data_IF_736497035985
#
_entry.id   IF_736497035985
#
_cell.length_a   1.000
_cell.length_b   1.000
_cell.length_c   1.000
_cell.angle_alpha   90.00
_cell.angle_beta   90.00
_cell.angle_gamma   90.00
#
_symmetry.space_group_name_H-M   'P 1'
#
loop_
_entity.id
_entity.type
_entity.pdbx_description
1 polymer ?
#
# COMPACT_ATOMS: atom_id res chain seq x y z
N UNK A 1 -16.86 -6.41 23.15
CA UNK A 1 -16.37 -5.50 23.58
C UNK A 1 -15.74 -4.67 22.77
N UNK A 2 -16.33 -3.43 22.39
CA UNK A 2 -15.79 -2.96 21.76
C UNK A 2 -14.09 -2.04 21.48
N UNK A 3 -13.54 -3.12 21.57
CA UNK A 3 -11.89 -2.90 21.39
C UNK A 3 -11.79 -2.01 19.90
N UNK A 4 -11.58 -0.40 20.01
CA UNK A 4 -11.38 0.16 19.10
C UNK A 4 -9.57 -0.08 18.97
N UNK A 5 -9.12 -0.92 19.37
CA UNK A 5 -7.62 -1.25 19.73
C UNK A 5 -6.28 -0.71 18.93
N UNK A 6 -6.38 -0.86 17.84
CA UNK A 6 -5.18 -0.56 16.77
C UNK A 6 -5.85 0.43 15.65
N UNK A 7 -5.81 1.73 16.00
CA UNK A 7 -5.56 2.82 14.45
C UNK A 7 -4.07 2.28 14.09
N UNK A 8 -4.22 3.01 12.72
CA UNK A 8 -3.24 2.45 11.72
C UNK A 8 -3.01 3.58 11.29
N UNK A 9 -2.15 3.66 10.27
CA UNK A 9 -1.90 4.94 9.00
C UNK A 9 -2.46 3.95 8.11
N UNK A 10 -2.73 5.01 7.15
CA UNK A 10 -3.29 4.92 5.71
C UNK A 10 -1.78 4.88 4.41
N UNK A 11 -1.79 3.39 4.48
CA UNK A 11 -0.79 3.34 3.13
C UNK A 11 -1.58 2.62 1.80
N UNK A 12 -0.70 2.76 1.17
CA UNK A 12 -0.29 2.37 -0.42
C UNK A 12 0.85 1.50 -0.63
N UNK A 13 0.06 0.38 -1.47
CA UNK A 13 0.91 -0.25 -1.87
C UNK A 13 0.95 0.03 -3.68
N UNK A 14 1.73 0.24 -4.10
CA UNK A 14 1.57 0.39 -5.70
C UNK A 14 3.10 0.23 -6.77
N UNK A 15 2.15 -0.85 -8.54
CA UNK A 15 3.72 -0.95 -9.06
C UNK A 15 3.03 -0.73 -10.01
N UNK A 16 3.62 -0.94 -11.08
CA UNK A 16 3.53 -1.45 -12.73
C UNK A 16 3.95 -2.60 -13.60
N UNK A 17 3.28 -3.62 -13.57
CA UNK A 17 3.76 -5.06 -14.31
C UNK A 17 2.87 -5.16 -15.31
N UNK A 18 4.18 -5.52 -16.13
CA UNK A 18 3.74 -6.02 -17.99
C UNK A 18 2.68 -5.13 -18.75
N UNK A 19 2.67 -4.00 -18.14
CA UNK A 19 2.64 -2.35 -18.70
C UNK A 19 1.33 -2.41 -18.08
N UNK A 20 1.02 -2.87 -17.18
CA UNK A 20 -0.41 -2.91 -15.80
C UNK A 20 -0.36 -1.84 -14.67
N UNK A 21 -1.13 -1.02 -14.50
CA UNK A 21 -0.75 -0.19 -13.07
C UNK A 21 -1.25 -0.96 -12.03
N UNK A 22 -1.22 -1.59 -10.71
CA UNK A 22 -1.68 -2.43 -9.72
C UNK A 22 -1.53 -1.19 -8.56
N UNK A 23 -2.54 -1.29 -7.66
CA UNK A 23 -2.88 -0.16 -6.89
C UNK A 23 -3.77 -0.71 -5.12
N UNK A 24 -3.34 -0.64 -4.15
CA UNK A 24 -4.25 -0.87 -3.23
C UNK A 24 -3.72 -0.28 -2.09
N UNK A 25 -4.80 0.30 -1.04
CA UNK A 25 -4.48 0.40 0.38
C UNK A 25 -4.17 -0.22 1.09
N UNK A 26 -3.37 -0.31 1.94
CA UNK A 26 -2.81 -1.22 3.56
C UNK A 26 -3.12 -0.87 4.92
N UNK A 27 -3.56 -1.28 5.35
CA UNK A 27 -3.70 -0.55 7.17
C UNK A 27 -2.82 -1.30 7.69
N UNK A 28 -2.63 -3.00 7.58
CA UNK A 28 -1.71 -3.61 8.27
C UNK A 28 -0.21 -3.69 7.85
N UNK A 29 0.83 -2.14 7.73
CA UNK A 29 2.08 -2.13 7.73
C UNK A 29 2.62 -1.97 9.03
N UNK A 30 3.87 -2.33 9.41
CA UNK A 30 4.97 -2.08 9.93
C UNK A 30 6.23 -2.38 9.91
N UNK A 31 7.50 -1.02 10.24
CA UNK A 31 8.69 -1.34 10.02
C UNK A 31 9.35 -2.11 11.11
N UNK A 32 10.06 -3.65 10.36
CA UNK A 32 10.50 -4.50 11.09
C UNK A 32 11.86 -4.57 11.33
N UNK A 33 12.56 -4.10 10.80
CA UNK A 33 14.35 -3.62 10.49
C UNK A 33 14.64 -2.26 10.14
N UNK A 34 15.83 -1.63 10.52
CA UNK A 34 16.06 -0.21 9.72
C UNK A 34 15.66 -0.27 8.28
N UNK A 35 15.50 -1.14 7.07
CA UNK A 35 15.40 -0.80 6.04
C UNK A 35 14.36 -2.11 5.63
N UNK A 36 13.47 -2.55 6.65
CA UNK A 36 13.01 -3.90 5.96
C UNK A 36 10.83 -3.56 6.54
N UNK A 37 10.15 -3.53 5.96
CA UNK A 37 8.75 -3.18 6.30
C UNK A 37 7.78 -4.36 5.84
N UNK A 38 7.00 -4.53 7.09
CA UNK A 38 6.01 -6.24 6.86
C UNK A 38 4.70 -5.58 6.60
N UNK A 39 3.94 -5.80 5.21
CA UNK A 39 2.68 -5.24 5.29
C UNK A 39 2.00 -6.80 5.20
N UNK A 40 0.25 -6.84 5.78
CA UNK A 40 -0.56 -8.07 5.75
C UNK A 40 -1.15 -7.75 4.42
N UNK A 41 -1.50 -8.12 3.36
CA UNK A 41 -2.63 -7.55 2.42
C UNK A 41 -3.32 -8.76 1.92
N UNK A 42 -4.41 -8.42 1.33
CA UNK A 42 -5.86 -9.30 1.22
C UNK A 42 -5.63 -10.29 0.23
N UNK A 43 -5.44 -11.23 0.29
CA UNK A 43 -5.52 -12.61 -0.28
C UNK A 43 -6.48 -12.47 -1.71
N UNK A 44 -8.13 -11.93 -1.93
CA UNK A 44 -8.49 -11.52 -2.95
C UNK A 44 -8.00 -10.60 -3.26
N UNK A 45 -7.09 -9.61 -3.06
CA UNK A 45 -6.85 -8.06 -4.12
C UNK A 45 -5.81 -8.69 -5.27
N UNK A 46 -6.19 -8.24 -6.72
CA UNK A 46 -5.89 -8.24 -7.75
C UNK A 46 -4.41 -7.51 -7.36
N UNK A 47 -4.00 -6.77 -6.72
CA UNK A 47 -3.07 -5.77 -6.71
C UNK A 47 -1.75 -7.05 -5.59
N UNK A 48 -2.67 -7.92 -4.45
CA UNK A 48 -1.71 -8.53 -4.28
C UNK A 48 -1.68 -9.79 -4.56
N UNK A 49 -2.44 -10.59 -5.18
CA UNK A 49 -2.04 -11.54 -6.28
C UNK A 49 -0.66 -11.35 -7.36
N UNK A 50 -1.10 -10.29 -7.73
CA UNK A 50 0.07 -9.69 -9.07
C UNK A 50 1.77 -9.34 -8.19
N UNK A 51 1.91 -9.62 -7.32
CA UNK A 51 2.90 -9.23 -6.14
C UNK A 51 3.67 -10.21 -6.01
N UNK A 52 5.02 -10.26 -6.53
CA UNK A 52 6.07 -11.77 -6.66
C UNK A 52 7.37 -11.39 -5.83
N UNK A 53 7.74 -11.85 -5.54
CA UNK A 53 9.36 -12.12 -5.01
C UNK A 53 9.99 -11.56 -6.00
N UNK A 54 10.61 -10.33 -5.55
CA UNK A 54 11.82 -9.38 -6.63
C UNK A 54 11.27 -8.67 -7.13
N UNK A 55 9.75 -8.36 -7.24
CA UNK A 55 9.07 -7.06 -7.74
C UNK A 55 9.65 -5.90 -7.44
N UNK A 56 9.41 -4.69 -7.90
CA UNK A 56 10.09 -2.99 -7.39
C UNK A 56 8.45 -2.86 -7.15
N UNK A 57 7.73 -2.34 -5.99
CA UNK A 57 6.56 -1.23 -5.30
C UNK A 57 7.13 -0.38 -4.78
N UNK A 58 5.51 0.52 -4.96
CA UNK A 58 6.04 1.72 -4.25
C UNK A 58 5.49 1.38 -3.25
N UNK A 59 5.82 1.85 -1.86
CA UNK A 59 5.12 1.85 -0.51
C UNK A 59 4.59 3.67 -0.07
N UNK A 60 3.82 3.69 -0.12
CA UNK A 60 2.93 5.12 0.15
C UNK A 60 2.43 5.57 1.93
N UNK A 61 3.27 6.11 2.63
CA UNK A 61 2.28 6.55 3.60
C UNK A 61 1.76 7.79 3.66
N UNK A 62 0.11 7.79 3.15
CA UNK A 62 -0.87 8.88 2.83
C UNK A 62 -0.66 10.22 4.08
N UNK A 63 -0.48 11.26 3.78
CA UNK A 63 -0.36 12.41 4.09
C UNK A 63 -2.25 12.51 4.79
N UNK A 64 -2.45 13.67 5.94
CA UNK A 64 -3.88 13.68 6.11
C UNK A 64 -4.20 14.92 5.14
N UNK A 65 -5.21 14.41 4.63
CA UNK A 65 -5.97 15.50 3.29
C UNK A 65 -5.71 14.50 1.82
N UNK A 66 -5.18 13.79 2.28
CA UNK A 66 -5.58 12.12 0.77
C UNK A 66 -6.21 11.34 1.06
N UNK A 67 -7.71 11.51 1.82
CA UNK A 67 -8.88 10.77 1.99
C UNK A 67 -8.92 10.02 0.37
N UNK A 68 -8.95 11.32 -0.54
CA UNK A 68 -9.79 10.84 -2.11
C UNK A 68 -8.94 9.73 -2.70
N UNK A 69 -7.61 9.23 -2.47
CA UNK A 69 -6.32 8.30 -2.58
C UNK A 69 -7.00 7.13 -2.14
N UNK A 70 -7.23 7.01 -0.78
CA UNK A 70 -7.52 6.08 0.12
C UNK A 70 -9.41 5.55 -0.55
N UNK A 71 -9.97 6.35 -0.63
CA UNK A 71 -11.40 6.13 -1.41
C UNK A 71 -11.05 5.38 -3.07
N UNK A 72 -10.60 5.87 -3.42
CA UNK A 72 -10.49 5.85 -4.84
C UNK A 72 -9.22 4.11 -5.04
N UNK A 73 -8.72 3.66 -4.33
CA UNK A 73 -8.08 2.90 -4.31
C UNK A 73 -8.46 1.60 -3.52
N UNK A 74 -9.37 2.09 -2.58
CA UNK A 74 -10.30 1.31 -2.01
C UNK A 74 -11.33 0.96 -2.47
N UNK A 75 -11.89 1.47 -3.75
CA UNK A 75 -13.32 0.81 -4.13
C UNK A 75 -13.25 -0.07 -4.71
N UNK A 76 -14.77 -0.97 -4.05
CA UNK A 76 -14.88 -2.65 -4.10
C UNK A 76 -15.37 -2.63 -5.36
N UNK A 77 -16.10 -1.78 -5.91
CA UNK A 77 -16.61 -2.08 -7.29
C UNK A 77 -15.68 -2.23 -8.41
N UNK A 78 -14.35 -1.64 -8.32
CA UNK A 78 -13.49 -1.22 -9.06
C UNK A 78 -12.14 -2.24 -8.76
N UNK A 79 -11.92 -2.83 -10.01
CA UNK A 79 -10.54 -3.71 -9.18
C UNK A 79 -9.26 -3.47 -10.70
N UNK A 80 -8.05 -3.35 -9.87
CA UNK A 80 -7.37 -3.02 -11.00
C UNK A 80 -6.59 -4.12 -12.05
N UNK A 81 -7.48 -4.93 -11.45
CA UNK A 81 -7.79 -6.09 -13.20
C UNK A 81 -8.38 -5.40 -13.97
N UNK A 82 -9.64 -4.79 -13.80
CA UNK A 82 -10.34 -3.97 -15.01
C UNK A 82 -10.45 -2.65 -15.00
N UNK A 83 -9.94 -2.31 -14.17
CA UNK A 83 -9.49 -0.72 -14.03
C UNK A 83 -8.25 -0.03 -13.71
N UNK A 84 -7.72 1.07 -14.35
CA UNK A 84 -6.54 1.70 -13.76
C UNK A 84 -7.18 3.01 -12.50
N UNK A 85 -7.27 2.24 -11.37
CA UNK A 85 -7.46 2.84 -10.55
C UNK A 85 -6.40 4.39 -9.94
N UNK A 86 -5.18 4.08 -10.30
CA UNK A 86 -4.37 5.29 -10.38
C UNK A 86 -4.47 6.63 -11.62
N UNK A 87 -5.35 6.18 -12.78
CA UNK A 87 -5.37 7.25 -13.94
C UNK A 87 -5.52 8.65 -13.64
N UNK A 88 -6.01 8.68 -12.45
CA UNK A 88 -6.41 10.32 -11.57
C UNK A 88 -5.38 10.53 -10.58
N UNK A 89 -4.97 9.51 -10.25
CA UNK A 89 -4.22 10.06 -8.78
C UNK A 89 -2.68 10.01 -9.08
N UNK A 90 -2.70 11.42 -8.72
CA UNK A 90 -0.64 12.07 -8.84
C UNK A 90 0.30 10.88 -8.13
N UNK A 91 0.73 10.73 -9.04
CA UNK A 91 2.36 9.72 -8.73
C UNK A 91 3.43 9.84 -9.69
N UNK A 92 4.44 9.56 -9.41
CA UNK A 92 5.82 9.14 -9.69
C UNK A 92 5.87 7.82 -10.10
N UNK A 93 6.41 7.12 -11.52
CA UNK A 93 6.98 5.87 -11.16
C UNK A 93 8.61 5.96 -11.33
N UNK A 94 8.97 5.11 -10.75
CA UNK A 94 10.50 4.90 -10.48
C UNK A 94 10.71 3.09 -10.90
N UNK A 95 11.37 2.50 -11.66
CA UNK A 95 11.73 0.94 -11.97
C UNK A 95 10.42 0.12 -11.65
N UNK A 96 8.88 1.04 -12.26
CA UNK A 96 8.12 -0.08 -11.90
C UNK A 96 7.40 0.43 -10.54
N UNK A 97 8.02 0.92 -9.46
CA UNK A 97 7.39 1.08 -8.45
C UNK A 97 6.89 2.18 -8.53
N UNK A 98 5.12 2.78 -8.11
CA UNK A 98 4.62 3.92 -7.98
C UNK A 98 4.24 4.49 -6.77
N UNK A 99 4.68 5.70 -6.72
CA UNK A 99 5.08 6.17 -5.39
C UNK A 99 3.75 7.66 -5.68
N UNK A 100 3.08 7.93 -4.29
CA UNK A 100 1.83 9.24 -4.22
C UNK A 100 2.57 10.10 -4.35
N UNK A 101 2.35 10.58 -4.90
CA UNK A 101 2.63 12.47 -4.87
C UNK A 101 2.20 13.04 -3.41
N UNK A 102 3.00 13.80 -2.57
CA UNK A 102 2.38 14.35 -1.72
C UNK A 102 2.07 13.66 -0.69
N UNK A 103 2.27 12.16 -0.32
CA UNK A 103 2.78 11.16 0.57
C UNK A 103 3.28 11.76 1.61
N UNK A 104 3.02 11.47 2.96
CA UNK A 104 3.83 12.18 4.60
C UNK A 104 5.42 10.96 3.89
N UNK A 105 5.01 9.72 3.39
CA UNK A 105 6.67 9.11 3.11
C UNK A 105 6.27 7.95 1.94
N UNK A 106 7.21 8.40 0.77
CA UNK A 106 7.06 7.45 -0.58
C UNK A 106 8.35 6.78 -0.21
N UNK A 107 8.50 5.50 -0.41
CA UNK A 107 9.56 4.59 -0.71
C UNK A 107 9.24 3.35 -1.46
N UNK A 108 10.48 3.42 -2.42
CA UNK A 108 10.64 2.21 -3.70
C UNK A 108 11.05 1.31 -2.69
N UNK A 109 10.52 -0.01 -3.08
CA UNK A 109 10.95 -1.43 -2.02
C UNK A 109 11.12 -1.96 -2.91
N UNK A 110 11.79 -3.35 -3.22
CA UNK A 110 11.75 -4.60 -3.50
C UNK A 110 11.19 -5.79 -2.56
N UNK A 111 9.94 -6.51 -3.10
CA UNK A 111 9.66 -7.75 -2.65
C UNK A 111 10.38 -8.48 -1.73
N UNK A 112 11.10 -8.72 -0.79
CA UNK A 112 12.08 -9.80 -0.38
C UNK A 112 11.54 -11.50 -0.26
N UNK A 113 9.80 -11.29 0.22
CA UNK A 113 8.99 -12.57 0.68
C UNK A 113 7.94 -12.27 0.59
N UNK A 114 7.11 -13.45 0.26
CA UNK A 114 6.08 -13.42 0.56
C UNK A 114 5.62 -14.80 1.80
N UNK A 115 5.12 -14.21 2.80
CA UNK A 115 5.08 -15.05 3.90
C UNK A 115 3.28 -15.74 3.98
N UNK A 116 2.73 -16.56 3.33
CA UNK A 116 1.41 -17.15 3.88
C UNK A 116 1.20 -18.04 5.70
N UNK A 117 0.33 -16.93 6.32
CA UNK A 117 0.60 -17.70 7.73
C UNK A 117 -0.70 -18.58 7.54
N UNK A 118 -0.52 -19.74 7.81
CA UNK A 118 -1.10 -20.99 8.54
C UNK A 118 -2.33 -20.86 9.21
N UNK A 119 -3.55 -20.86 8.54
CA UNK A 119 -4.72 -20.72 9.43
C UNK A 119 -5.59 -19.65 9.57
N UNK A 120 -4.43 -18.91 8.87
CA UNK A 120 -4.99 -17.12 8.22
C UNK A 120 -5.74 -17.00 7.13
N UNK A 121 -6.68 -17.36 6.41
CA UNK A 121 -7.28 -16.87 5.08
C UNK A 121 -7.59 -16.06 4.44
N UNK A 122 -6.95 -14.80 4.76
CA UNK A 122 -7.21 -13.35 4.14
C UNK A 122 -6.14 -12.56 4.19
N UNK A 123 -4.83 -13.21 4.81
CA UNK A 123 -3.52 -12.78 4.65
C UNK A 123 -2.42 -13.00 4.06
N UNK A 124 -2.26 -12.71 2.85
CA UNK A 124 -0.47 -12.74 2.35
C UNK A 124 0.49 -11.93 3.18
N UNK A 125 1.19 -11.96 3.80
CA UNK A 125 2.47 -11.09 4.62
C UNK A 125 3.55 -10.51 3.40
N UNK A 126 3.39 -9.63 2.84
CA UNK A 126 4.74 -9.18 2.30
C UNK A 126 5.95 -8.37 2.72
N UNK A 127 7.07 -9.00 2.71
CA UNK A 127 8.27 -8.63 3.36
C UNK A 127 9.07 -7.43 1.99
N UNK A 128 8.88 -6.01 2.43
CA UNK A 128 9.75 -5.26 1.93
C UNK A 128 11.04 -4.84 2.15
N UNK A 129 12.17 -4.52 1.63
CA UNK A 129 13.47 -3.87 1.48
C UNK A 129 13.23 -2.60 1.31
N UNK A 130 13.42 -1.87 1.81
CA UNK A 130 13.24 0.27 1.33
C UNK A 130 14.59 -0.14 0.92
N UNK A 131 14.77 0.68 -0.42
CA UNK A 131 15.73 1.66 -1.17
C UNK A 131 15.86 2.33 -1.22
N UNK A 132 15.10 3.44 -1.70
CA UNK A 132 15.15 5.11 -1.58
C UNK A 132 13.68 5.51 -1.26
N UNK A 133 13.84 6.74 -0.76
CA UNK A 133 12.64 7.57 -0.61
C UNK A 133 12.72 8.64 -0.04
N UNK A 134 11.55 9.22 -0.13
CA UNK A 134 11.63 11.14 0.65
C UNK A 134 10.63 10.86 1.56
N UNK A 135 10.79 11.83 3.03
CA UNK A 135 9.71 11.97 3.64
C UNK A 135 9.56 13.90 3.61
N UNK A 136 8.00 13.86 4.01
CA UNK A 136 7.48 15.08 4.12
C UNK A 136 7.19 15.30 5.14
N UNK A 137 7.45 16.39 5.81
CA UNK A 137 7.04 16.61 7.19
C UNK A 137 5.21 17.45 7.50
N UNK A 138 4.46 16.41 7.02
CA UNK A 138 3.33 16.31 7.38
C UNK A 138 2.65 15.19 8.20
N UNK A 139 1.64 15.63 8.55
CA UNK A 139 0.93 14.59 9.60
C UNK A 139 -0.12 13.00 8.52
N UNK A 140 0.45 12.22 9.17
CA UNK A 140 0.30 11.40 8.64
C UNK A 140 -1.59 10.60 8.36
N UNK A 141 -2.02 10.39 7.56
CA UNK A 141 -3.67 9.80 7.33
C UNK A 141 -3.70 8.71 8.25
N UNK A 142 -4.47 8.84 9.28
CA UNK A 142 -4.85 7.85 10.11
C UNK A 142 -6.60 7.31 9.98
N UNK A 143 -6.55 5.80 9.73
CA UNK A 143 -7.76 5.20 9.56
C UNK A 143 -9.25 6.17 10.35
N UNK A 144 -8.55 6.22 11.67
CA UNK A 144 -9.66 7.24 12.71
C UNK A 144 -10.21 8.60 11.51
N UNK A 145 -9.17 8.83 10.90
CA UNK A 145 -9.79 10.24 10.21
C UNK A 145 -10.62 10.18 9.03
N UNK A 146 -10.84 8.93 8.38
CA UNK A 146 -11.72 8.77 7.16
C UNK A 146 -13.14 8.74 7.00
N UNK A 147 -13.57 9.19 8.74
CA UNK A 147 -14.83 9.25 9.01
C UNK A 147 -15.59 8.01 9.02
N UNK A 148 -16.69 8.05 10.08
CA UNK A 148 -17.54 6.38 10.20
C UNK A 148 -17.96 6.16 8.88
N UNK A 149 -17.59 5.27 8.21
CA UNK A 149 -18.46 4.62 7.03
C UNK A 149 -19.57 4.09 7.78
#
# INVERSE_FOLDING_TARGET
>A
MDIKAIDHNVNVLAMKKNGKRYGMCVAWATQISPDHILCAIGGQSSTGNAIEEGDMVGFSNLANGQQMVCFTLGDMEKHSDTVDKLVNIPCAEDDGAILIDGARTAIKCRVIKRVKIEGVDTANMVCLEMLSGNENDVPALHIANLGGM
#
